data_IF_125337311214
#
_entry.id   IF_125337311214
#
_cell.length_a   1.000
_cell.length_b   1.000
_cell.length_c   1.000
_cell.angle_alpha   90.00
_cell.angle_beta   90.00
_cell.angle_gamma   90.00
#
_symmetry.space_group_name_H-M   'P 1'
#
loop_
_entity.id
_entity.type
_entity.pdbx_description
1 polymer ?
#
# COMPACT_ATOMS: atom_id res chain seq x y z
N UNK A 1 -21.57 -11.27 -0.25
CA UNK A 1 -20.33 -10.98 -0.66
C UNK A 1 -19.84 -9.78 -0.27
N UNK A 2 -18.55 -9.35 -0.16
CA UNK A 2 -18.54 -7.83 -0.67
C UNK A 2 -17.15 -7.73 -1.89
N UNK A 3 -17.43 -6.65 -2.59
CA UNK A 3 -16.82 -6.26 -3.56
C UNK A 3 -15.73 -5.35 -3.25
N UNK A 4 -14.09 -5.88 -2.92
CA UNK A 4 -13.21 -5.51 -2.68
C UNK A 4 -12.40 -4.74 -4.31
N UNK A 5 -11.85 -3.25 -3.93
CA UNK A 5 -11.91 -2.60 -5.01
C UNK A 5 -10.03 -1.68 -4.72
N UNK A 6 -9.34 -1.86 -5.28
CA UNK A 6 -8.06 -1.37 -5.34
C UNK A 6 -7.47 -0.38 -6.86
N UNK A 7 -7.85 0.71 -6.12
CA UNK A 7 -7.58 1.92 -7.43
C UNK A 7 -6.72 2.55 -7.27
N UNK A 8 -5.39 1.73 -8.04
CA UNK A 8 -3.94 2.44 -8.47
C UNK A 8 -3.78 3.10 -9.11
N UNK A 9 -2.70 3.90 -9.27
CA UNK A 9 -2.33 4.98 -10.54
C UNK A 9 -1.94 3.94 -11.71
N UNK A 10 -2.11 2.85 -12.16
CA UNK A 10 -1.65 1.89 -13.24
C UNK A 10 -2.88 0.93 -13.07
N UNK A 11 -3.18 0.49 -12.41
CA UNK A 11 -4.36 -0.43 -12.20
C UNK A 11 -5.13 -0.24 -11.68
N UNK A 12 -7.05 -0.60 -11.61
CA UNK A 12 -7.87 -0.68 -11.00
C UNK A 12 -8.17 -2.21 -10.86
N UNK A 13 -8.36 -3.00 -9.88
CA UNK A 13 -8.25 -4.35 -9.07
C UNK A 13 -9.87 -4.43 -8.86
N UNK A 14 -10.64 -5.04 -8.95
CA UNK A 14 -11.94 -5.55 -8.44
C UNK A 14 -12.40 -6.90 -8.31
N UNK A 15 -12.27 -7.07 -6.69
CA UNK A 15 -12.17 -8.46 -6.51
C UNK A 15 -13.88 -9.36 -5.60
N UNK A 16 -14.50 -9.79 -5.55
CA UNK A 16 -15.15 -10.71 -4.63
C UNK A 16 -14.62 -11.40 -3.60
N UNK A 17 -15.12 -11.11 -2.10
CA UNK A 17 -14.34 -11.55 -0.93
C UNK A 17 -15.59 -12.23 -0.41
N UNK A 18 -15.60 -12.80 0.23
CA UNK A 18 -16.25 -13.91 1.16
C UNK A 18 -15.26 -14.77 2.32
N UNK A 19 -15.67 -14.11 3.12
CA UNK A 19 -15.02 -14.69 4.44
C UNK A 19 -13.63 -14.64 4.60
N UNK A 20 -12.93 -13.65 3.83
CA UNK A 20 -11.84 -13.45 4.12
C UNK A 20 -10.93 -13.62 2.81
N UNK A 21 -11.71 -14.32 1.71
CA UNK A 21 -11.05 -15.19 0.68
C UNK A 21 -11.68 -14.51 -0.95
N UNK A 22 -10.74 -13.97 -1.91
CA UNK A 22 -11.20 -13.47 -3.25
C UNK A 22 -11.67 -14.73 -3.84
N UNK A 23 -12.85 -14.91 -4.34
CA UNK A 23 -13.66 -15.75 -5.14
C UNK A 23 -13.46 -15.77 -6.83
N UNK A 24 -13.61 -14.18 -6.70
CA UNK A 24 -12.80 -13.76 -8.77
C UNK A 24 -12.10 -12.45 -8.35
N UNK A 25 -11.37 -12.58 -9.32
CA UNK A 25 -10.26 -11.17 -9.09
C UNK A 25 -10.64 -10.76 -10.60
N UNK A 26 -10.70 -9.53 -10.72
CA UNK A 26 -10.36 -9.25 -12.55
C UNK A 26 -9.33 -7.12 -12.36
N UNK A 27 -8.45 -7.65 -13.06
CA UNK A 27 -7.77 -6.50 -13.24
C UNK A 27 -7.55 -5.26 -14.22
N UNK A 28 -7.86 -4.15 -14.36
CA UNK A 28 -8.25 -3.47 -15.68
C UNK A 28 -7.02 -2.24 -15.61
N UNK A 29 -6.71 -1.75 -16.92
CA UNK A 29 -6.20 -0.54 -17.03
C UNK A 29 -6.79 0.83 -16.16
N UNK A 30 -5.95 1.60 -15.17
CA UNK A 30 -6.63 2.86 -14.79
C UNK A 30 -6.98 3.69 -14.92
N UNK A 31 -7.39 4.58 -14.41
CA UNK A 31 -7.95 6.09 -15.89
C UNK A 31 -7.38 6.58 -16.45
N UNK A 32 -7.01 6.79 -17.63
CA UNK A 32 -6.44 8.30 -18.53
C UNK A 32 -6.05 9.11 -17.86
N UNK A 33 -5.39 9.93 -17.33
CA UNK A 33 -4.39 10.97 -17.24
C UNK A 33 -5.76 12.37 -17.55
N UNK A 34 -5.84 12.17 -18.89
CA UNK A 34 -6.68 12.96 -19.62
C UNK A 34 -8.90 12.91 -19.36
N UNK A 35 -8.57 12.09 -18.23
CA UNK A 35 -10.10 12.34 -18.71
C UNK A 35 -11.03 12.68 -16.99
N UNK A 36 -11.78 13.72 -17.80
CA UNK A 36 -12.75 14.13 -16.71
C UNK A 36 -13.11 13.75 -15.63
N UNK A 37 -13.67 14.30 -14.57
CA UNK A 37 -14.20 13.73 -13.10
C UNK A 37 -15.52 12.85 -13.59
N UNK A 38 -16.66 13.18 -14.45
CA UNK A 38 -17.41 12.25 -15.07
C UNK A 38 -17.02 11.43 -15.94
N UNK A 39 -16.15 11.17 -16.62
CA UNK A 39 -15.42 10.29 -17.08
C UNK A 39 -14.80 9.22 -16.57
N UNK A 40 -13.82 9.13 -14.90
CA UNK A 40 -13.27 8.72 -14.62
C UNK A 40 -14.39 7.98 -13.61
N UNK A 41 -15.51 8.48 -12.99
CA UNK A 41 -16.49 8.40 -12.34
C UNK A 41 -17.68 7.31 -13.09
N UNK A 42 -17.81 7.04 -14.46
CA UNK A 42 -18.39 6.40 -14.99
C UNK A 42 -17.56 5.33 -15.43
N UNK A 43 -16.45 5.48 -15.90
CA UNK A 43 -15.38 4.40 -16.27
C UNK A 43 -15.13 3.41 -15.08
N UNK A 44 -15.03 3.75 -13.73
CA UNK A 44 -15.31 3.13 -12.95
C UNK A 44 -16.92 2.66 -12.51
N UNK A 45 -17.84 3.10 -12.55
CA UNK A 45 -19.30 2.27 -12.26
C UNK A 45 -19.29 1.45 -13.38
N UNK A 46 -18.79 1.51 -14.77
CA UNK A 46 -18.78 0.37 -15.56
C UNK A 46 -17.86 -1.02 -15.48
N UNK A 47 -16.42 -0.48 -15.34
CA UNK A 47 -15.81 -1.88 -14.31
C UNK A 47 -16.67 -2.60 -13.53
N UNK A 48 -17.11 -1.71 -11.85
CA UNK A 48 -18.09 -2.63 -10.91
C UNK A 48 -19.08 -3.08 -11.57
N UNK A 49 -19.68 -2.82 -12.52
CA UNK A 49 -20.89 -3.20 -12.87
C UNK A 49 -20.30 -4.71 -13.51
N UNK A 50 -19.21 -4.83 -14.14
CA UNK A 50 -19.00 -5.74 -14.70
C UNK A 50 -18.74 -7.32 -13.72
N UNK A 51 -18.67 -6.97 -12.35
CA UNK A 51 -18.22 -7.47 -11.53
C UNK A 51 -19.49 -7.86 -10.51
N UNK A 52 -19.97 -6.38 -10.34
CA UNK A 52 -21.05 -6.80 -9.26
C UNK A 52 -22.48 -7.47 -9.89
N UNK A 53 -22.79 -8.30 -9.02
CA UNK A 53 -24.16 -9.16 -9.04
C UNK A 53 -24.80 -9.20 -7.40
N UNK A 54 -25.92 -9.62 -7.56
CA UNK A 54 -27.09 -9.57 -6.40
C UNK A 54 -26.15 -10.15 -4.96
N UNK A 55 -25.56 -11.12 -4.92
CA UNK A 55 -24.96 -10.99 -3.85
C UNK A 55 -23.83 -10.18 -3.24
N UNK A 56 -23.57 -9.19 -3.70
CA UNK A 56 -22.96 -7.82 -3.49
C UNK A 56 -23.47 -7.08 -2.01
N UNK A 57 -23.30 -7.33 -0.64
CA UNK A 57 -24.01 -6.69 -0.10
C UNK A 57 -23.00 -5.45 0.58
N UNK A 58 -22.15 -4.93 -0.01
CA UNK A 58 -21.44 -3.68 0.44
C UNK A 58 -19.72 -3.69 -0.97
N UNK A 59 -19.48 -2.78 -1.12
CA UNK A 59 -18.49 -2.12 -1.63
C UNK A 59 -17.55 -1.85 -0.74
N UNK A 60 -16.31 -2.00 -0.71
CA UNK A 60 -14.79 -1.23 -0.15
C UNK A 60 -14.20 -1.11 -1.27
N UNK A 61 -13.75 0.50 -0.82
CA UNK A 61 -12.54 0.78 -2.37
C UNK A 61 -11.41 1.55 -1.32
N UNK A 62 -9.86 1.09 -1.91
CA UNK A 62 -8.63 1.62 -1.46
C UNK A 62 -8.43 2.65 -2.94
N UNK A 63 -7.94 3.70 -2.25
CA UNK A 63 -7.64 4.82 -3.15
C UNK A 63 -6.56 5.53 -3.11
N UNK A 64 -5.46 6.45 -3.84
CA UNK A 64 -4.29 6.77 -4.07
C UNK A 64 -4.33 7.95 -3.36
N UNK A 65 -5.11 8.52 -2.43
CA UNK A 65 -5.20 9.67 -1.79
C UNK A 65 -5.72 9.94 -0.59
N UNK A 66 -5.54 11.45 -0.21
CA UNK A 66 -6.57 11.53 1.61
C UNK A 66 -7.85 11.39 1.00
N UNK A 67 -8.16 10.78 2.22
CA UNK A 67 -9.90 10.36 2.09
C UNK A 67 -10.42 11.08 3.46
N UNK A 68 -11.71 11.67 3.63
CA UNK A 68 -12.58 11.91 4.32
C UNK A 68 -13.20 10.29 4.66
N UNK A 69 -12.88 9.52 5.86
CA UNK A 69 -13.12 8.47 5.29
C UNK A 69 -15.14 8.20 6.20
N UNK A 70 -15.13 8.94 7.06
CA UNK A 70 -16.36 9.24 7.48
C UNK A 70 -17.62 9.75 6.61
N UNK A 71 -17.65 10.31 5.60
CA UNK A 71 -18.23 11.39 4.26
C UNK A 71 -17.73 10.56 2.98
N UNK A 72 -16.56 9.68 3.02
CA UNK A 72 -16.15 9.09 1.96
C UNK A 72 -16.02 9.91 0.87
N UNK A 73 -15.47 11.22 1.17
CA UNK A 73 -14.73 12.25 -0.08
C UNK A 73 -13.56 12.08 -0.30
N UNK A 74 -13.23 12.02 -1.02
CA UNK A 74 -11.58 12.01 -1.72
C UNK A 74 -11.10 13.35 -2.26
N UNK A 75 -9.71 13.50 -1.89
CA UNK A 75 -9.76 14.94 -1.67
C UNK A 75 -7.94 14.70 -2.86
N UNK A 76 -7.96 15.72 -3.26
CA UNK A 76 -6.53 16.12 -4.04
C UNK A 76 -5.51 14.07 -5.08
N UNK A 77 -6.33 13.69 -5.30
CA UNK A 77 -6.04 12.22 -5.64
C UNK A 77 -4.56 12.46 -6.91
N UNK A 78 -3.61 12.39 -6.13
CA UNK A 78 -1.98 12.84 -7.01
C UNK A 78 -2.12 12.17 -8.44
N UNK A 79 -2.35 10.51 -8.61
CA UNK A 79 -2.14 9.89 -9.78
C UNK A 79 -3.79 10.15 -11.07
N UNK A 80 -4.99 11.08 -10.12
CA UNK A 80 -5.85 11.47 -10.60
C UNK A 80 -6.56 12.61 -11.35
N UNK A 81 -5.50 13.71 -12.12
CA UNK A 81 -6.03 15.46 -11.72
C UNK A 81 -7.25 15.89 -12.14
N UNK A 82 -7.92 14.75 -12.58
CA UNK A 82 -9.83 15.56 -12.12
C UNK A 82 -9.95 15.07 -10.75
N UNK A 83 -9.58 14.51 -10.00
CA UNK A 83 -10.06 14.20 -8.61
C UNK A 83 -9.07 15.52 -7.75
N UNK A 84 -9.99 16.38 -7.28
CA UNK A 84 -9.85 17.46 -6.11
C UNK A 84 -10.68 17.30 -5.32
N UNK A 85 -11.87 17.06 -5.23
CA UNK A 85 -12.88 16.87 -4.12
C UNK A 85 -13.83 15.71 -4.39
N UNK A 86 -13.94 15.02 -4.47
CA UNK A 86 -14.84 13.75 -5.12
C UNK A 86 -15.91 13.23 -4.10
N UNK A 87 -16.68 13.06 -4.03
CA UNK A 87 -18.24 12.66 -3.24
C UNK A 87 -18.32 11.49 -3.65
N UNK A 88 -16.89 10.38 -3.83
CA UNK A 88 -17.40 9.33 -4.59
C UNK A 88 -17.87 7.95 -3.46
N UNK A 89 -18.29 7.91 -2.22
CA UNK A 89 -19.09 7.34 -1.51
C UNK A 89 -20.75 7.51 -2.05
N UNK A 90 -21.26 8.56 -1.83
CA UNK A 90 -22.35 9.56 -2.26
C UNK A 90 -22.96 8.94 -4.05
N UNK A 91 -21.64 9.09 -4.26
CA UNK A 91 -21.73 8.87 -6.23
C UNK A 91 -21.99 7.18 -6.44
N UNK A 92 -21.15 5.89 -5.38
CA UNK A 92 -21.53 4.76 -6.04
C UNK A 92 -22.30 4.59 -5.34
N UNK A 93 -22.75 4.54 -3.95
CA UNK A 93 -23.94 4.28 -3.36
C UNK A 93 -25.69 4.75 -4.06
N UNK A 94 -25.38 5.50 -4.67
CA UNK A 94 -26.54 6.15 -5.55
C UNK A 94 -26.94 5.06 -6.93
N UNK A 95 -25.35 4.66 -7.12
CA UNK A 95 -25.60 3.69 -8.77
C UNK A 95 -25.80 2.56 -8.42
N UNK A 96 -25.33 1.68 -6.81
CA UNK A 96 -25.54 0.66 -6.39
C UNK A 96 -26.32 -0.17 -5.81
N UNK A 97 -26.70 1.02 -4.57
CA UNK A 97 -27.68 0.84 -4.09
C UNK A 97 -27.28 -0.34 -2.17
N UNK A 98 -25.97 -0.24 -2.60
CA UNK A 98 -25.41 -1.10 -1.30
C UNK A 98 -24.58 0.16 -0.69
N UNK A 99 -24.07 -0.30 0.82
CA UNK A 99 -23.57 0.77 1.47
C UNK A 99 -21.44 0.97 0.83
N UNK A 100 -20.56 2.13 1.33
CA UNK A 100 -19.75 1.83 0.35
C UNK A 100 -18.70 2.37 1.27
N UNK A 101 -17.93 1.74 1.42
CA UNK A 101 -16.57 2.34 2.44
C UNK A 101 -15.27 2.53 1.25
N UNK A 102 -14.61 4.01 1.98
CA UNK A 102 -13.62 3.96 1.01
C UNK A 102 -12.27 4.75 2.30
N UNK A 103 -11.12 3.91 1.64
CA UNK A 103 -10.02 4.33 2.62
C UNK A 103 -8.52 4.53 1.71
N UNK A 104 -7.48 4.92 1.97
CA UNK A 104 -6.55 5.40 1.60
C UNK A 104 -5.86 3.49 1.39
N UNK A 105 -5.40 3.68 -0.07
CA UNK A 105 -5.06 2.25 -0.74
C UNK A 105 -3.77 1.41 0.21
N UNK A 106 -3.03 2.06 1.13
CA UNK A 106 -1.97 1.84 2.07
C UNK A 106 -2.61 1.57 3.35
N UNK A 107 -3.48 1.72 3.56
CA UNK A 107 -4.31 1.63 4.49
C UNK A 107 -4.93 0.21 4.34
N UNK A 108 -6.21 0.14 3.24
CA UNK A 108 -6.49 -1.02 2.87
C UNK A 108 -5.49 -2.22 2.54
N UNK A 109 -4.07 -2.11 2.28
CA UNK A 109 -3.37 -2.99 1.91
C UNK A 109 -2.95 -3.50 3.41
N UNK A 110 -2.68 -2.77 4.90
CA UNK A 110 -2.43 -2.99 5.94
C UNK A 110 -3.59 -4.04 6.27
N UNK A 111 -4.48 -3.29 6.39
CA UNK A 111 -6.08 -4.13 6.65
C UNK A 111 -5.96 -5.76 6.11
N UNK A 112 -5.52 -6.07 4.42
CA UNK A 112 -5.25 -7.02 4.12
C UNK A 112 -4.23 -8.21 4.42
N UNK A 113 -3.31 -7.38 4.31
CA UNK A 113 -1.62 -7.84 5.38
C UNK A 113 -2.23 -8.39 6.92
N UNK A 114 -3.14 -7.74 7.86
CA UNK A 114 -3.23 -8.00 8.82
C UNK A 114 -4.58 -9.26 9.21
N UNK A 115 -5.13 -9.47 8.05
CA UNK A 115 -6.53 -10.36 7.83
C UNK A 115 -5.80 -11.50 7.36
N UNK A 116 -4.70 -11.50 6.48
CA UNK A 116 -4.13 -12.51 5.77
C UNK A 116 -3.44 -13.78 7.40
N UNK A 117 -3.34 -13.11 7.94
CA UNK A 117 -2.29 -13.64 9.69
C UNK A 117 -3.85 -14.89 10.11
N UNK A 118 -3.35 -15.74 10.83
CA UNK A 118 -4.86 -16.65 11.21
C UNK A 118 -4.56 -15.98 12.72
N UNK A 119 -6.31 -15.97 13.30
CA UNK A 119 -6.27 -15.27 14.31
C UNK A 119 -5.73 -15.21 15.52
N UNK A 120 -5.74 -16.32 15.97
CA UNK A 120 -4.22 -16.84 16.99
C UNK A 120 -2.98 -16.03 17.09
N UNK A 121 -2.12 -16.36 15.53
CA UNK A 121 -0.98 -15.30 15.00
C UNK A 121 -1.29 -13.85 15.11
N UNK A 122 -1.83 -13.15 15.30
CA UNK A 122 -2.25 -11.98 14.29
C UNK A 122 -0.97 -11.05 15.36
N UNK A 123 -0.27 -10.74 14.46
CA UNK A 123 0.65 -9.49 15.36
C UNK A 123 -0.29 -8.31 16.41
N UNK A 124 0.24 -7.90 17.76
CA UNK A 124 -0.18 -6.62 17.74
C UNK A 124 -0.19 -5.41 17.26
N UNK A 125 0.87 -5.00 16.99
CA UNK A 125 1.18 -3.85 15.82
C UNK A 125 1.81 -4.49 14.47
N UNK A 126 1.25 -4.14 13.77
CA UNK A 126 1.27 -4.51 11.98
C UNK A 126 1.69 -3.34 11.41
N UNK A 127 2.86 -2.97 11.15
CA UNK A 127 2.93 -1.79 10.13
C UNK A 127 3.24 -2.64 8.44
N UNK A 128 2.40 -2.13 7.39
CA UNK A 128 2.95 -1.97 5.79
C UNK A 128 4.12 -1.09 5.72
N UNK A 129 4.72 -1.84 4.84
CA UNK A 129 5.40 -0.67 3.84
C UNK A 129 5.08 -0.65 2.50
N UNK A 130 5.34 -0.02 1.38
CA UNK A 130 4.11 -0.42 0.66
C UNK A 130 5.77 0.00 -0.43
N UNK A 131 6.12 -0.32 -1.09
CA UNK A 131 7.35 -0.62 -1.89
C UNK A 131 6.97 -0.34 -3.41
N UNK A 132 6.30 1.05 -4.38
CA UNK A 132 6.29 1.00 -5.62
C UNK A 132 6.38 2.09 -6.22
N UNK A 133 5.65 3.03 -6.93
CA UNK A 133 5.75 4.55 -7.84
C UNK A 133 5.87 5.35 -6.39
N UNK A 134 5.43 5.17 -5.66
CA UNK A 134 6.11 5.47 -3.91
C UNK A 134 5.98 4.88 -2.48
N UNK A 135 6.13 5.06 -1.21
CA UNK A 135 5.95 4.83 -0.12
C UNK A 135 4.76 4.81 0.37
N UNK A 136 3.89 3.84 0.69
CA UNK A 136 2.92 3.85 1.20
C UNK A 136 2.93 3.28 2.72
N UNK A 137 2.85 3.89 4.00
CA UNK A 137 2.68 3.07 4.88
C UNK A 137 1.36 3.10 5.44
N UNK A 138 1.09 1.92 6.01
CA UNK A 138 -0.10 1.43 6.95
C UNK A 138 -0.20 0.80 7.79
N UNK A 139 -0.91 1.26 9.17
CA UNK A 139 -0.56 0.78 10.59
C UNK A 139 -1.95 0.20 10.98
N UNK A 140 -1.80 -0.97 11.48
CA UNK A 140 -3.18 -2.16 12.58
C UNK A 140 -2.23 -2.11 13.84
N UNK A 141 -2.92 -1.58 14.85
CA UNK A 141 -2.97 -1.94 16.05
C UNK A 141 -3.53 -2.11 16.75
N UNK A 142 -3.07 -3.53 17.65
CA UNK A 142 -4.57 -4.40 18.55
C UNK A 142 -5.63 -4.74 16.92
N UNK A 143 -5.40 -4.80 15.98
CA UNK A 143 -6.38 -5.17 14.87
C UNK A 143 -7.30 -4.08 14.30
N UNK A 144 -6.74 -2.96 14.72
CA UNK A 144 -7.78 -1.43 14.23
C UNK A 144 -6.67 -0.70 13.74
N UNK A 145 -7.20 -0.28 12.71
CA UNK A 145 -6.25 0.41 11.81
C UNK A 145 -6.51 2.03 12.13
N UNK A 146 -5.34 2.40 12.01
CA UNK A 146 -4.34 3.55 12.60
C UNK A 146 -4.72 5.10 11.16
N UNK A 147 -5.85 5.22 11.22
CA UNK A 147 -5.99 6.22 9.76
C UNK A 147 -5.47 7.65 10.13
N UNK A 148 -5.45 7.96 11.33
CA UNK A 148 -5.29 9.14 12.22
C UNK A 148 -6.97 10.33 11.44
N UNK A 149 -6.94 11.43 12.41
CA UNK A 149 -8.11 12.37 11.85
C UNK A 149 -8.55 12.20 10.00
N UNK A 150 -7.28 12.59 9.06
CA UNK A 150 -7.59 12.99 8.04
C UNK A 150 -7.19 12.35 6.97
N UNK A 151 -6.71 10.83 7.41
CA UNK A 151 -6.36 9.77 6.68
C UNK A 151 -4.89 9.76 6.04
N UNK A 152 -4.18 10.62 7.31
CA UNK A 152 -2.60 10.78 6.99
C UNK A 152 -2.11 10.35 7.57
N UNK A 153 -2.58 9.39 8.69
CA UNK A 153 -1.41 8.88 9.54
C UNK A 153 -0.45 7.58 8.96
N UNK A 154 0.94 7.78 8.92
CA UNK A 154 2.00 6.69 8.07
C UNK A 154 2.12 7.45 6.87
N UNK A 155 1.96 8.70 6.69
CA UNK A 155 2.68 9.70 5.25
C UNK A 155 3.79 9.95 5.88
N UNK A 156 4.64 9.36 6.37
CA UNK A 156 6.40 9.14 6.78
C UNK A 156 7.11 9.45 5.22
N UNK A 157 6.77 9.58 3.88
CA UNK A 157 7.10 9.13 2.87
C UNK A 157 7.72 10.67 2.28
N UNK A 158 6.94 11.63 3.06
CA UNK A 158 7.24 13.37 2.79
C UNK A 158 7.94 14.16 3.77
N UNK A 159 8.86 12.39 4.89
CA UNK A 159 9.63 13.54 5.87
C UNK A 159 10.58 13.67 4.73
N UNK A 160 11.65 14.95 5.23
CA UNK A 160 12.56 15.68 4.97
C UNK A 160 13.97 14.33 4.63
N UNK A 161 14.33 14.42 3.82
CA UNK A 161 15.34 13.06 4.22
C UNK A 161 16.54 13.76 2.69
N UNK A 162 17.58 13.70 3.22
CA UNK A 162 18.74 14.02 2.10
C UNK A 162 18.66 14.69 1.20
N UNK A 163 18.36 15.89 1.26
CA UNK A 163 18.05 16.96 0.32
C UNK A 163 16.91 16.38 -0.81
N UNK A 164 15.70 15.84 0.35
CA UNK A 164 14.74 15.36 -0.55
C UNK A 164 13.65 15.12 0.32
N UNK A 165 12.74 13.94 -0.03
CA UNK A 165 11.88 13.44 0.58
C UNK A 165 12.33 12.17 0.99
N UNK A 166 11.57 11.32 2.09
CA UNK A 166 11.98 9.79 2.10
C UNK A 166 11.57 8.80 0.94
N UNK A 167 10.25 9.31 0.58
CA UNK A 167 9.94 8.64 -0.63
C UNK A 167 10.83 8.38 -1.53
N UNK A 168 11.97 8.94 -2.55
CA UNK A 168 12.73 9.54 -3.35
C UNK A 168 13.59 8.55 -2.97
N UNK A 169 14.09 8.22 -1.76
CA UNK A 169 14.66 7.12 -1.56
C UNK A 169 14.42 5.34 -1.16
N UNK A 170 13.09 5.50 -1.04
CA UNK A 170 12.29 4.47 -0.65
C UNK A 170 11.69 3.29 -1.45
N UNK A 171 11.20 4.01 -2.76
CA UNK A 171 10.15 3.89 -3.73
C UNK A 171 11.03 3.35 -5.23
N UNK A 172 10.40 3.27 -6.13
CA UNK A 172 10.72 3.29 -7.79
C UNK A 172 11.85 4.80 -8.19
N UNK A 173 11.59 5.67 -7.58
CA UNK A 173 12.48 6.72 -7.78
C UNK A 173 13.78 6.91 -7.59
N UNK A 174 13.95 6.20 -6.25
CA UNK A 174 15.96 5.95 -5.60
C UNK A 174 16.51 4.96 -6.98
N UNK A 175 15.57 3.90 -8.08
CA UNK A 175 16.38 3.22 -9.19
C UNK A 175 16.74 4.02 -10.27
N UNK A 176 15.52 5.35 -10.48
CA UNK A 176 15.63 5.81 -11.76
C UNK A 176 16.72 6.99 -11.46
N UNK A 177 17.52 7.22 -10.44
CA UNK A 177 18.77 8.03 -10.79
C UNK A 177 19.69 7.24 -11.64
N UNK A 178 19.47 5.86 -11.35
CA UNK A 178 20.70 4.87 -11.82
C UNK A 178 19.84 4.55 -13.50
N UNK A 179 18.70 5.17 -14.05
CA UNK A 179 18.61 4.75 -15.42
C UNK A 179 18.21 3.56 -15.33
N UNK A 180 17.33 2.86 -14.48
CA UNK A 180 17.62 1.52 -14.24
C UNK A 180 15.93 0.88 -13.81
N UNK A 181 15.37 0.05 -13.98
CA UNK A 181 14.18 -0.45 -13.40
C UNK A 181 14.96 -1.66 -12.91
N UNK A 182 13.97 -1.72 -11.21
CA UNK A 182 14.46 -1.80 -10.01
C UNK A 182 14.69 -3.41 -10.28
N UNK A 183 13.29 -3.73 -11.74
CA UNK A 183 13.35 -5.29 -11.52
C UNK A 183 14.44 -6.12 -12.41
N UNK A 184 14.84 -5.20 -13.12
CA UNK A 184 16.03 -5.71 -14.25
C UNK A 184 17.54 -5.69 -13.35
N UNK A 185 17.64 -4.26 -12.74
CA UNK A 185 18.73 -4.46 -11.38
C UNK A 185 18.66 -5.88 -10.54
N UNK A 186 17.32 -6.43 -10.15
CA UNK A 186 17.15 -7.80 -9.17
C UNK A 186 17.52 -8.95 -10.04
N UNK A 187 17.30 -8.82 -10.82
CA UNK A 187 17.93 -9.94 -12.09
C UNK A 187 19.47 -9.63 -12.17
N UNK A 188 20.04 -8.61 -12.48
CA UNK A 188 21.43 -8.45 -12.24
C UNK A 188 22.12 -9.34 -11.31
N UNK A 189 21.95 -8.18 -10.01
CA UNK A 189 22.38 -8.87 -8.44
C UNK A 189 22.05 -10.08 -8.30
N UNK A 190 21.19 -11.05 -8.79
CA UNK A 190 20.82 -12.14 -8.42
C UNK A 190 21.68 -13.15 -9.37
N UNK A 191 21.80 -12.62 -10.48
CA UNK A 191 23.36 -13.10 -11.44
C UNK A 191 24.57 -13.04 -10.93
N UNK A 192 24.64 -11.97 -9.78
CA UNK A 192 26.53 -11.56 -9.31
C UNK A 192 27.17 -10.08 -10.10
N UNK A 193 26.15 -9.14 -10.70
CA UNK A 193 26.04 -7.91 -10.57
C UNK A 193 26.65 -7.82 -9.42
N UNK A 194 28.14 -7.26 -9.26
CA UNK A 194 28.18 -6.35 -7.94
C UNK A 194 27.78 -5.09 -7.73
N UNK A 195 27.79 -4.63 -8.88
CA UNK A 195 27.27 -2.97 -9.11
C UNK A 195 25.69 -2.78 -8.57
N UNK A 196 25.01 -3.59 -9.34
CA UNK A 196 23.61 -4.09 -9.07
C UNK A 196 23.40 -4.17 -7.11
N UNK A 197 24.54 -4.88 -6.93
CA UNK A 197 24.08 -5.58 -5.51
C UNK A 197 24.48 -4.30 -3.97
N UNK A 198 25.26 -3.30 -5.08
CA UNK A 198 25.56 -2.28 -4.48
C UNK A 198 24.54 -1.15 -4.25
N UNK A 199 24.08 -1.13 -5.21
CA UNK A 199 22.62 0.22 -5.96
C UNK A 199 21.63 -1.22 -4.44
N UNK A 200 21.23 -2.02 -4.38
CA UNK A 200 20.33 -2.58 -3.39
C UNK A 200 21.01 -2.54 -1.91
N UNK A 201 21.78 -2.74 -1.84
CA UNK A 201 22.57 -2.23 -0.46
C UNK A 201 22.46 -0.75 0.18
N UNK A 202 22.76 0.30 -1.00
CA UNK A 202 22.59 1.34 -0.59
C UNK A 202 20.87 1.80 -0.28
N UNK A 203 19.48 1.21 -1.09
CA UNK A 203 18.73 1.05 -0.95
C UNK A 203 18.00 0.60 -0.06
N UNK A 204 18.71 -0.70 0.82
CA UNK A 204 18.57 -0.83 2.04
C UNK A 204 18.79 0.12 3.42
N UNK A 205 20.13 0.61 3.32
CA UNK A 205 20.21 2.15 4.13
C UNK A 205 19.20 2.89 4.33
N UNK A 206 18.64 3.40 2.95
CA UNK A 206 17.61 4.16 3.22
C UNK A 206 16.52 3.82 3.54
N UNK A 207 16.05 2.30 3.48
CA UNK A 207 14.48 1.42 4.07
C UNK A 207 15.08 1.47 5.19
N UNK A 208 16.08 1.26 5.84
CA UNK A 208 16.72 0.72 6.85
C UNK A 208 16.18 2.32 8.01
N UNK A 209 16.56 3.11 7.43
CA UNK A 209 16.15 4.54 8.18
C UNK A 209 14.64 5.04 8.37
N UNK A 210 14.53 4.39 7.23
CA UNK A 210 12.50 4.75 7.44
C UNK A 210 11.99 3.29 8.58
N UNK A 211 12.29 2.13 8.22
CA UNK A 211 11.98 1.06 9.66
C UNK A 211 12.52 1.50 11.05
N UNK A 212 13.81 2.37 11.09
CA UNK A 212 13.81 2.91 12.10
C UNK A 212 12.81 3.81 12.65
N UNK A 213 12.34 5.32 11.87
CA UNK A 213 11.43 6.30 12.22
C UNK A 213 10.29 5.07 12.82
N UNK A 214 9.82 4.37 12.02
CA UNK A 214 8.70 3.38 12.86
C UNK A 214 9.02 2.37 13.80
N UNK A 215 9.69 1.97 14.28
CA UNK A 215 10.13 1.94 15.14
C UNK A 215 10.26 2.72 16.35
N UNK A 216 10.70 3.75 16.36
CA UNK A 216 10.51 4.95 17.43
C UNK A 216 9.52 5.52 17.67
N UNK A 217 8.60 5.45 16.75
CA UNK A 217 6.70 6.11 16.34
C UNK A 217 6.08 4.77 17.59
N UNK A 218 5.95 3.89 16.35
CA UNK A 218 5.13 2.60 17.01
C UNK A 218 5.51 1.32 17.88
N UNK A 219 6.78 1.67 17.51
CA UNK A 219 7.30 -0.11 18.06
C UNK A 219 6.61 -1.45 17.70
N UNK A 220 6.74 -1.29 16.07
CA UNK A 220 5.94 -2.64 15.69
C UNK A 220 6.49 -4.09 16.43
N UNK A 221 5.49 -4.83 16.49
CA UNK A 221 6.09 -6.38 16.23
C UNK A 221 6.68 -6.86 14.90
N UNK A 222 5.98 -6.37 13.86
CA UNK A 222 6.02 -7.19 12.54
C UNK A 222 5.83 -5.76 11.66
N UNK A 223 6.86 -6.08 10.87
CA UNK A 223 6.22 -4.77 9.11
C UNK A 223 6.79 -5.86 8.16
N UNK A 224 4.90 -5.61 7.27
CA UNK A 224 5.52 -6.14 5.84
C UNK A 224 5.25 -5.03 5.02
N UNK A 225 6.60 -5.91 4.11
CA UNK A 225 7.29 -5.13 3.20
C UNK A 225 5.76 -5.92 1.58
N UNK A 226 5.32 -4.35 0.73
CA UNK A 226 4.53 -5.09 -0.26
C UNK A 226 5.12 -4.05 -1.18
N UNK A 227 4.58 -4.09 -2.48
CA UNK A 227 4.52 -3.81 -3.85
C UNK A 227 6.26 -4.31 -4.19
N UNK A 228 6.13 -4.09 -5.78
CA UNK A 228 6.76 -4.72 -6.70
C UNK A 228 8.56 -4.81 -6.10
N UNK A 229 9.07 -3.70 -5.25
CA UNK A 229 10.30 -4.06 -4.81
C UNK A 229 10.67 -5.16 -4.00
N UNK A 230 9.53 -5.32 -3.04
CA UNK A 230 9.72 -6.05 -1.99
C UNK A 230 9.91 -7.20 -2.55
N UNK A 231 9.87 -7.91 -3.56
CA UNK A 231 10.58 -9.13 -3.87
C UNK A 231 11.82 -9.66 -4.19
N UNK A 232 12.94 -8.23 -4.10
CA UNK A 232 13.97 -7.73 -3.75
C UNK A 232 14.78 -7.78 -2.36
N UNK A 233 13.89 -7.96 -1.00
CA UNK A 233 14.07 -8.26 -0.01
C UNK A 233 15.31 -9.07 -0.22
N UNK A 234 15.59 -10.36 0.00
CA UNK A 234 17.33 -10.81 -0.15
C UNK A 234 18.20 -9.93 -0.37
N UNK A 235 18.10 -9.27 -1.40
CA UNK A 235 18.69 -8.09 -1.45
C UNK A 235 19.64 -6.86 -1.22
N UNK A 236 18.81 -6.41 0.12
CA UNK A 236 19.03 -5.21 0.52
C UNK A 236 18.29 -5.39 1.92
N UNK A 237 18.22 -6.75 2.26
CA UNK A 237 17.44 -6.92 3.98
C UNK A 237 18.51 -6.81 4.88
N UNK A 238 20.09 -6.89 4.22
CA UNK A 238 21.48 -7.09 5.50
C UNK A 238 21.45 -5.67 6.06
N UNK A 239 21.71 -5.06 4.57
CA UNK A 239 22.15 -3.47 4.74
C UNK A 239 20.97 -2.51 5.33
N UNK A 240 19.57 -3.22 5.23
CA UNK A 240 18.63 -2.23 6.43
C UNK A 240 18.74 -2.68 7.58
N UNK A 241 18.44 -3.99 7.89
CA UNK A 241 18.93 -4.36 9.65
C UNK A 241 20.10 -4.09 9.90
N UNK A 242 21.24 -3.89 9.21
CA UNK A 242 22.42 -3.27 9.97
C UNK A 242 21.88 -1.53 10.21
N UNK A 243 21.24 -1.05 9.28
CA UNK A 243 21.27 0.43 9.83
C UNK A 243 20.17 0.42 10.65
N UNK A 244 19.23 -0.18 10.71
CA UNK A 244 18.12 -0.52 12.15
C UNK A 244 19.10 -0.55 13.51
N UNK A 245 19.88 -1.90 13.26
CA UNK A 245 20.81 -1.68 14.72
C UNK A 245 21.76 -0.99 14.62
N UNK A 246 22.29 0.08 13.72
CA UNK A 246 23.07 0.64 14.41
C UNK A 246 22.60 2.12 14.97
N UNK A 247 21.85 2.43 14.29
CA UNK A 247 20.48 3.60 14.70
C UNK A 247 19.36 3.64 15.50
N UNK A 248 18.46 1.75 16.25
CA UNK A 248 17.67 2.03 17.28
C UNK A 248 18.74 1.36 18.10
N UNK A 249 18.82 2.43 19.41
CA UNK A 249 19.99 1.83 20.52
C UNK A 249 18.88 0.97 21.79
N UNK A 250 17.66 0.32 20.88
CA UNK A 250 17.00 -1.13 21.73
C UNK A 250 17.46 -2.25 21.16
N UNK A 251 18.53 -2.60 20.89
CA UNK A 251 18.72 -3.75 20.14
C UNK A 251 17.62 -5.62 20.68
N UNK A 252 17.38 -5.39 21.73
CA UNK A 252 16.26 -6.14 22.36
C UNK A 252 15.11 -6.36 21.52
N UNK A 253 14.84 -5.22 21.17
CA UNK A 253 13.29 -4.88 19.96
C UNK A 253 13.55 -5.42 18.68
N UNK A 254 14.84 -4.98 18.25
CA UNK A 254 15.40 -5.38 17.01
C UNK A 254 14.96 -6.63 16.57
N UNK A 255 15.40 -7.73 17.71
CA UNK A 255 15.68 -8.88 17.62
C UNK A 255 14.26 -9.78 17.63
N UNK A 256 13.26 -9.00 17.95
CA UNK A 256 12.12 -9.33 18.09
C UNK A 256 11.44 -8.80 16.94
N UNK A 257 11.56 -8.02 16.18
CA UNK A 257 11.35 -6.98 15.16
C UNK A 257 11.56 -8.74 13.88
N UNK A 258 9.67 -9.10 13.06
CA UNK A 258 9.39 -9.47 11.99
C UNK A 258 9.52 -8.57 11.13
N UNK A 259 9.75 -9.01 9.84
CA UNK A 259 10.19 -8.61 8.56
C UNK A 259 9.79 -9.15 7.38
N UNK A 260 8.51 -9.33 6.96
CA UNK A 260 7.70 -10.09 6.08
C UNK A 260 7.68 -9.64 4.96
N UNK A 261 7.39 -10.42 3.71
CA UNK A 261 6.92 -9.96 2.53
C UNK A 261 5.80 -10.62 2.38
N UNK A 262 4.47 -9.54 1.63
CA UNK A 262 3.61 -9.53 1.23
C UNK A 262 3.65 -9.11 -0.33
N UNK A 263 3.43 -9.68 -1.15
CA UNK A 263 3.25 -9.21 -2.71
C UNK A 263 1.65 -10.01 -3.60
N UNK A 264 0.99 -10.46 -2.80
CA UNK A 264 0.05 -10.96 -3.25
C UNK A 264 -1.26 -10.03 -3.86
N UNK A 265 -1.85 -9.78 -5.17
CA UNK A 265 -2.54 -8.69 -5.56
C UNK A 265 -4.05 -8.60 -4.71
N UNK A 266 -4.01 -9.80 -3.88
CA UNK A 266 -5.37 -10.02 -3.46
C UNK A 266 -5.22 -9.07 -2.20
N UNK A 267 -4.44 -8.89 -1.89
CA UNK A 267 -3.83 -8.73 -0.24
C UNK A 267 -4.84 -6.90 -0.29
N UNK A 268 -4.47 -6.12 -1.24
CA UNK A 268 -5.37 -4.52 -1.12
C UNK A 268 -6.78 -4.91 -1.02
N UNK A 269 -7.34 -5.94 -2.02
CA UNK A 269 -8.59 -6.32 -2.10
C UNK A 269 -9.41 -6.83 -1.28
N UNK A 270 -8.70 -7.93 -0.13
CA UNK A 270 -9.11 -7.96 1.08
C UNK A 270 -9.18 -7.00 1.92
N UNK A 271 -8.11 -6.15 1.95
CA UNK A 271 -8.03 -5.16 2.86
C UNK A 271 -9.42 -3.95 2.73
N UNK A 272 -9.79 -3.77 1.51
CA UNK A 272 -10.75 -2.97 0.73
C UNK A 272 -12.26 -3.66 1.43
N UNK A 273 -12.45 -4.69 1.40
CA UNK A 273 -13.32 -5.47 1.94
C UNK A 273 -13.56 -5.43 3.43
N UNK A 274 -12.77 -5.24 3.77
CA UNK A 274 -12.65 -5.45 5.63
C UNK A 274 -12.49 -4.28 6.27
N UNK A 275 -12.69 -2.81 5.43
CA UNK A 275 -12.89 -1.43 6.10
C UNK A 275 -14.14 -1.14 6.16
#
# INVERSE_FOLDING_TARGET
>A
MILGIDLGGTNLCLGLVDGGKVLKMTSVPSFDRSFTLEQTLEYLAEQISAVFDESVEKIGIGVPSVVDVKKGIVYDAANIPSWKEVHLKDFLEARFGVPVNINNDANCYAMGAYGLYPEDARPETLITVTLGTGMGIGIVDHGRLMCGVNCGAGELGYLDYNGGCLEEFCSKQFFAKYNADSYELSKAAQAGDESAQAIFNEFGRHLGYAVTLLLYAYDPSHIVLGGGIANALPLFRDAMMETVRKKFPFSANVDKLHVDVQTSGETPIIGASLI
#
